data_IF_852054736367
#
_entry.id   IF_852054736367
#
_cell.length_a   1.000
_cell.length_b   1.000
_cell.length_c   1.000
_cell.angle_alpha   90.00
_cell.angle_beta   90.00
_cell.angle_gamma   90.00
#
_symmetry.space_group_name_H-M   'P 1'
#
loop_
_entity.id
_entity.type
_entity.pdbx_description
1 polymer ?
#
# COMPACT_ATOMS: atom_id res chain seq x y z
N UNK A 1 -6.21 -1.53 19.09
CA UNK A 1 -6.16 -1.61 20.05
C UNK A 1 -5.66 -1.85 21.12
N UNK A 2 -4.78 -2.91 21.07
CA UNK A 2 -3.94 -3.54 22.55
C UNK A 2 -2.64 -2.14 23.20
N UNK A 3 -1.97 -1.35 21.88
CA UNK A 3 -1.64 -0.18 22.22
C UNK A 3 -1.96 0.85 22.20
N UNK A 4 -3.06 1.31 21.36
CA UNK A 4 -3.86 2.81 21.99
C UNK A 4 -4.94 2.46 22.54
N UNK A 5 -5.54 1.40 23.35
CA UNK A 5 -6.51 1.20 23.81
C UNK A 5 -7.43 2.09 23.27
N UNK A 6 -7.51 2.09 22.34
CA UNK A 6 -8.57 3.75 21.22
C UNK A 6 -9.01 2.09 19.85
N UNK A 7 -10.22 1.75 19.58
CA UNK A 7 -10.67 1.16 18.78
C UNK A 7 -11.07 1.46 17.55
N UNK A 8 -10.77 3.07 17.48
CA UNK A 8 -11.23 3.96 16.48
C UNK A 8 -9.96 3.73 15.29
N UNK A 9 -8.83 4.00 16.25
CA UNK A 9 -7.70 4.23 15.38
C UNK A 9 -7.01 2.15 14.96
N UNK A 10 -7.54 1.20 15.62
CA UNK A 10 -7.64 0.10 15.22
C UNK A 10 -8.53 -0.36 14.16
N UNK A 11 -9.83 0.01 13.93
CA UNK A 11 -10.77 0.15 12.61
C UNK A 11 -9.83 0.93 11.41
N UNK A 12 -9.46 2.02 11.53
CA UNK A 12 -8.87 3.08 10.73
C UNK A 12 -7.83 1.82 10.42
N UNK A 13 -6.75 1.57 11.21
CA UNK A 13 -5.46 0.69 10.23
C UNK A 13 -5.76 -0.57 10.35
N UNK A 14 -6.87 -1.18 10.52
CA UNK A 14 -7.57 -2.34 9.78
C UNK A 14 -7.73 -2.53 8.26
N UNK A 15 -8.35 -1.24 8.23
CA UNK A 15 -8.86 -1.08 6.57
C UNK A 15 -7.85 -0.48 5.84
N UNK A 16 -7.05 0.33 6.26
CA UNK A 16 -5.49 0.51 5.58
C UNK A 16 -5.23 -0.39 5.36
N UNK A 17 -4.95 -1.23 6.16
CA UNK A 17 -3.86 -2.36 6.29
C UNK A 17 -4.31 -3.54 4.83
N UNK A 18 -5.85 -3.71 5.09
CA UNK A 18 -6.57 -4.50 4.44
C UNK A 18 -6.11 -3.75 2.80
N UNK A 19 -6.60 -2.60 2.17
CA UNK A 19 -6.42 -2.04 1.16
C UNK A 19 -4.87 -1.55 0.83
N UNK A 20 -4.28 -1.50 1.67
CA UNK A 20 -2.58 -1.89 0.98
C UNK A 20 -2.44 -3.21 0.67
N UNK A 21 -2.45 -4.36 1.08
CA UNK A 21 -2.64 -5.78 0.82
C UNK A 21 -3.04 -5.83 -0.44
N UNK A 22 -4.12 -5.50 -0.72
CA UNK A 22 -4.78 -5.64 -2.06
C UNK A 22 -3.98 -5.01 -3.19
N UNK A 23 -3.43 -3.33 -2.96
CA UNK A 23 -2.45 -2.79 -3.96
C UNK A 23 -1.24 -3.44 -3.67
N UNK A 24 -1.12 -3.98 -2.95
CA UNK A 24 0.71 -4.79 -3.06
C UNK A 24 0.82 -6.13 -3.66
N UNK A 25 -0.09 -7.20 -3.88
CA UNK A 25 -0.45 -8.16 -4.48
C UNK A 25 -0.92 -7.84 -6.03
N UNK A 26 -1.38 -6.78 -6.28
CA UNK A 26 -1.74 -6.36 -7.91
C UNK A 26 -0.58 -5.71 -8.28
N UNK A 27 -0.19 -4.76 -7.37
CA UNK A 27 1.35 -4.11 -7.51
C UNK A 27 2.51 -4.77 -8.32
N UNK A 28 2.67 -6.18 -7.25
CA UNK A 28 3.55 -7.66 -7.33
C UNK A 28 3.55 -8.13 -8.77
N UNK A 29 2.39 -8.00 -9.41
CA UNK A 29 1.64 -8.64 -10.37
C UNK A 29 2.42 -7.51 -11.85
N UNK A 30 1.52 -6.24 -11.64
CA UNK A 30 1.36 -5.80 -13.16
C UNK A 30 2.65 -4.98 -12.98
N UNK A 31 3.47 -4.56 -11.93
CA UNK A 31 4.88 -3.92 -12.00
C UNK A 31 5.55 -4.67 -12.71
N UNK A 32 6.16 -5.91 -12.29
CA UNK A 32 7.10 -6.86 -13.47
C UNK A 32 6.65 -6.97 -14.85
N UNK A 33 5.43 -7.01 -15.37
CA UNK A 33 4.53 -7.08 -15.99
C UNK A 33 4.86 -6.09 -17.58
N UNK A 34 4.51 -4.78 -16.83
CA UNK A 34 4.54 -3.44 -17.19
C UNK A 34 6.10 -3.22 -17.75
N UNK A 35 7.02 -3.51 -16.64
CA UNK A 35 8.36 -3.75 -17.27
C UNK A 35 8.78 -4.42 -18.61
N UNK A 36 8.38 -5.24 -17.82
CA UNK A 36 8.89 -6.23 -19.72
C UNK A 36 8.30 -5.86 -20.76
N UNK A 37 6.95 -5.24 -21.22
CA UNK A 37 5.94 -4.41 -21.82
C UNK A 37 7.02 -3.69 -22.50
N UNK A 38 7.54 -2.97 -21.39
CA UNK A 38 8.31 -1.83 -21.97
C UNK A 38 9.74 -1.97 -22.29
N UNK A 39 10.47 -3.09 -22.04
CA UNK A 39 11.61 -3.79 -22.93
C UNK A 39 12.46 -3.11 -21.37
N UNK A 40 12.60 -2.82 -20.28
CA UNK A 40 13.09 -2.59 -19.05
C UNK A 40 13.53 -4.33 -18.19
N UNK A 41 14.31 -4.85 -17.56
CA UNK A 41 14.42 -5.78 -16.92
C UNK A 41 13.80 -5.62 -15.69
N UNK A 42 12.89 -6.37 -15.07
CA UNK A 42 11.94 -6.79 -14.00
C UNK A 42 13.14 -6.59 -12.88
N UNK A 43 14.21 -7.81 -13.19
CA UNK A 43 14.74 -8.09 -12.02
C UNK A 43 15.84 -6.85 -11.20
N UNK A 44 15.93 -5.40 -11.97
CA UNK A 44 16.90 -4.61 -11.44
C UNK A 44 15.66 -3.11 -10.80
N UNK A 45 14.46 -3.59 -11.57
CA UNK A 45 13.27 -2.28 -11.32
C UNK A 45 12.61 -2.62 -10.61
N UNK A 46 11.98 -3.79 -10.47
CA UNK A 46 10.41 -4.19 -9.89
C UNK A 46 10.78 -3.86 -8.26
N UNK A 47 11.45 -4.39 -7.39
CA UNK A 47 11.79 -4.36 -6.03
C UNK A 47 11.23 -2.81 -5.28
N UNK A 48 12.62 -2.12 -6.17
CA UNK A 48 12.29 -0.84 -5.82
C UNK A 48 10.75 0.03 -6.49
N UNK A 49 10.25 -0.25 -7.44
CA UNK A 49 8.90 0.33 -7.73
C UNK A 49 7.27 -0.60 -7.15
N UNK A 50 7.85 -1.68 -6.58
CA UNK A 50 6.63 -2.80 -5.64
C UNK A 50 7.00 -1.55 -4.73
N UNK A 51 8.04 -1.45 -4.34
CA UNK A 51 8.42 -1.05 -2.55
C UNK A 51 7.95 0.84 -2.46
N UNK A 52 8.00 1.75 -3.17
CA UNK A 52 7.64 2.98 -3.59
C UNK A 52 5.87 2.74 -3.85
N UNK A 53 5.34 2.36 -4.67
CA UNK A 53 4.35 2.27 -4.20
C UNK A 53 3.39 1.58 -3.36
N UNK A 54 3.95 0.62 -2.79
CA UNK A 54 3.06 -0.08 -1.50
C UNK A 54 3.34 1.22 -0.11
N UNK A 55 4.27 1.88 -0.24
CA UNK A 55 4.96 2.67 0.77
C UNK A 55 4.10 4.17 0.40
N UNK A 56 4.22 4.74 -0.59
CA UNK A 56 2.96 5.75 -0.81
C UNK A 56 1.34 5.13 -0.87
N UNK A 57 1.05 4.05 -1.36
CA UNK A 57 -0.12 3.80 -1.15
C UNK A 57 -0.34 3.34 0.17
N UNK A 58 0.29 2.74 1.02
CA UNK A 58 -0.23 2.49 2.85
C UNK A 58 -0.13 3.71 3.24
N UNK A 59 0.89 4.63 2.86
CA UNK A 59 0.98 6.11 4.02
C UNK A 59 -0.75 7.12 3.04
N UNK A 60 -0.67 6.55 1.75
CA UNK A 60 -1.70 7.54 1.60
C UNK A 60 -3.35 7.18 2.15
N UNK A 61 -3.51 5.93 1.99
CA UNK A 61 -4.60 5.66 2.54
C UNK A 61 -4.76 5.65 3.99
N UNK A 62 -3.52 5.44 4.54
CA UNK A 62 -4.10 5.25 6.26
C UNK A 62 -4.46 6.38 6.31
N UNK A 63 -3.28 7.63 6.43
CA UNK A 63 -3.38 9.33 6.66
C UNK A 63 -4.88 9.85 5.82
N UNK A 64 -5.14 9.53 4.70
CA UNK A 64 -6.75 9.93 4.22
C UNK A 64 -8.15 9.14 4.73
N UNK A 65 -7.63 7.68 5.52
CA UNK A 65 -8.58 7.32 6.71
C UNK A 65 -9.09 8.00 7.56
N UNK A 66 -7.60 8.53 8.22
CA UNK A 66 -7.53 9.06 9.54
C UNK A 66 -8.08 10.31 9.43
N UNK A 67 -7.73 10.96 7.82
CA UNK A 67 -7.82 12.62 8.02
C UNK A 67 -9.45 12.45 7.74
N UNK A 68 -10.13 11.50 7.09
CA UNK A 68 -11.67 11.53 6.68
C UNK A 68 -12.50 10.89 8.24
N UNK A 69 -11.94 10.07 9.08
CA UNK A 69 -12.24 9.91 10.27
C UNK A 69 -12.70 10.81 10.96
N UNK A 70 -11.10 11.84 11.07
CA UNK A 70 -11.31 13.07 12.31
C UNK A 70 -12.12 14.01 11.75
N UNK A 71 -12.45 14.13 10.57
CA UNK A 71 -13.77 15.74 10.04
C UNK A 71 -14.95 15.39 10.60
#
# INVERSE_FOLDING_TARGET
>A
YLWFKDADIAAVMAVAMFANMVVAGLSGTVVPLGLVRAGVDPAVASSVLITTITDVVGFFVFLGLAALYLM
#
